data_IF_906680280798
#
_entry.id   IF_906680280798
#
_cell.length_a   1.000
_cell.length_b   1.000
_cell.length_c   1.000
_cell.angle_alpha   90.00
_cell.angle_beta   90.00
_cell.angle_gamma   90.00
#
_symmetry.space_group_name_H-M   'P 1'
#
loop_
_entity.id
_entity.type
_entity.pdbx_description
1 polymer ?
#
# COMPACT_ATOMS: atom_id res chain seq x y z
N UNK A 1 11.57 19.38 23.22
CA UNK A 1 11.24 19.67 21.27
C UNK A 1 11.68 19.27 20.48
N UNK A 2 10.97 17.62 20.28
CA UNK A 2 11.67 16.77 18.81
C UNK A 2 11.12 16.84 17.97
N UNK A 3 11.99 17.51 17.01
CA UNK A 3 11.84 17.66 15.42
C UNK A 3 11.01 16.37 14.96
N UNK A 4 9.71 16.84 14.63
CA UNK A 4 8.90 16.07 13.44
C UNK A 4 9.53 16.19 12.49
N UNK A 5 9.21 15.34 11.44
CA UNK A 5 10.10 15.75 9.91
C UNK A 5 9.17 16.58 9.72
N UNK A 6 9.76 18.00 9.75
CA UNK A 6 9.15 19.17 9.44
C UNK A 6 10.04 19.10 8.17
N UNK A 7 10.01 18.11 6.79
CA UNK A 7 10.63 18.23 5.82
C UNK A 7 9.41 18.13 4.93
N UNK A 8 8.47 19.18 4.82
CA UNK A 8 8.15 19.36 3.66
C UNK A 8 6.74 20.35 4.30
N UNK A 9 6.16 21.01 2.95
CA UNK A 9 4.59 20.84 3.16
C UNK A 9 3.81 20.26 2.69
N UNK A 10 3.71 18.74 2.41
CA UNK A 10 3.06 17.87 2.37
C UNK A 10 2.97 17.01 3.60
N UNK A 11 1.33 16.88 4.16
CA UNK A 11 0.84 16.19 5.43
C UNK A 11 0.77 14.66 5.19
N UNK A 12 1.01 14.40 3.99
CA UNK A 12 0.77 12.89 3.59
C UNK A 12 2.51 12.03 3.79
N UNK A 13 2.23 10.83 4.12
CA UNK A 13 3.73 9.93 4.41
C UNK A 13 2.85 8.68 2.90
N UNK A 14 3.52 7.98 2.83
CA UNK A 14 5.34 8.06 3.04
C UNK A 14 5.93 9.28 2.08
N UNK A 15 7.24 9.58 2.88
CA UNK A 15 7.57 10.59 1.99
C UNK A 15 9.07 9.88 1.38
N UNK A 16 9.37 9.75 0.12
CA UNK A 16 11.12 9.91 -0.10
C UNK A 16 11.71 11.38 -0.78
N UNK A 17 12.49 11.46 0.45
CA UNK A 17 13.39 12.45 0.22
C UNK A 17 14.85 12.06 -0.56
N UNK A 18 14.81 12.31 -1.78
CA UNK A 18 16.27 12.27 -2.38
C UNK A 18 17.04 12.88 -2.92
N UNK A 19 18.41 12.79 -1.72
CA UNK A 19 19.50 13.98 -1.64
C UNK A 19 20.57 14.56 -3.07
N UNK A 20 20.34 15.01 -3.67
CA UNK A 20 21.14 16.00 -4.71
C UNK A 20 21.38 17.21 -4.99
N UNK A 21 21.58 17.78 -5.55
CA UNK A 21 21.95 19.56 -5.88
C UNK A 21 20.65 19.69 -5.49
N UNK A 22 19.81 19.54 -5.65
CA UNK A 22 18.12 19.74 -5.57
C UNK A 22 17.72 18.67 -4.92
N UNK A 23 16.95 19.03 -3.53
CA UNK A 23 15.90 18.02 -2.89
C UNK A 23 14.69 17.53 -3.42
N UNK A 24 14.67 16.31 -3.80
CA UNK A 24 13.39 16.25 -4.36
C UNK A 24 12.70 15.26 -3.24
N UNK A 25 11.08 15.55 -3.45
CA UNK A 25 10.33 14.76 -2.56
C UNK A 25 9.38 14.14 -2.89
N UNK A 26 9.27 13.15 -2.95
CA UNK A 26 7.91 11.95 -3.31
C UNK A 26 6.91 11.90 -2.32
N UNK A 27 5.56 11.74 -2.60
CA UNK A 27 4.67 11.28 -1.20
C UNK A 27 3.86 10.25 -1.57
N UNK A 28 3.85 10.08 -2.79
CA UNK A 28 2.68 8.90 -3.36
C UNK A 28 3.89 7.46 -3.34
N UNK A 29 3.12 6.62 -2.55
CA UNK A 29 3.74 5.49 -3.13
C UNK A 29 3.80 4.80 -4.10
N UNK A 30 2.77 4.96 -5.02
CA UNK A 30 2.44 4.14 -6.09
C UNK A 30 3.16 4.61 -6.96
N UNK A 31 4.00 6.25 -6.84
CA UNK A 31 4.49 6.78 -7.70
C UNK A 31 6.30 6.87 -7.46
N UNK A 32 6.40 6.20 -6.22
CA UNK A 32 7.65 6.08 -5.13
C UNK A 32 7.86 4.95 -6.41
N UNK A 33 7.04 3.97 -6.22
CA UNK A 33 7.22 2.29 -6.54
C UNK A 33 7.42 2.23 -7.90
N UNK A 34 6.61 3.04 -8.92
CA UNK A 34 7.01 3.40 -10.47
C UNK A 34 8.11 3.42 -10.90
N UNK A 35 8.46 5.07 -10.13
CA UNK A 35 9.79 5.69 -10.65
C UNK A 35 11.31 4.95 -10.06
N UNK A 36 11.17 4.42 -8.78
CA UNK A 36 12.40 3.55 -8.47
C UNK A 36 12.35 2.63 -10.03
N UNK A 37 11.58 1.47 -9.87
CA UNK A 37 11.10 0.59 -10.42
C UNK A 37 11.69 0.83 -12.37
N UNK A 38 11.66 2.54 -12.72
CA UNK A 38 12.10 2.49 -13.81
C UNK A 38 13.47 2.79 -14.19
N UNK A 39 13.75 3.12 -13.25
CA UNK A 39 15.13 4.01 -12.82
C UNK A 39 16.21 2.37 -12.62
N UNK A 40 15.76 1.41 -12.01
CA UNK A 40 16.25 -0.22 -11.92
C UNK A 40 16.12 -0.95 -12.77
N UNK A 41 15.53 -0.40 -14.24
CA UNK A 41 15.72 -0.92 -15.54
C UNK A 41 16.60 -0.49 -16.02
N UNK A 42 15.89 0.91 -16.41
CA UNK A 42 16.58 1.99 -17.63
C UNK A 42 17.21 2.63 -16.82
N UNK A 43 18.59 2.27 -16.16
CA UNK A 43 19.70 2.34 -15.84
C UNK A 43 20.63 4.19 -16.02
N UNK A 44 19.80 4.61 -17.39
CA UNK A 44 20.20 5.87 -18.22
C UNK A 44 19.32 6.95 -17.77
N UNK A 45 18.32 6.24 -17.24
CA UNK A 45 17.52 7.53 -16.53
C UNK A 45 17.84 7.77 -15.35
N UNK A 46 17.95 9.09 -14.98
CA UNK A 46 17.37 9.64 -13.57
C UNK A 46 16.29 9.82 -12.79
N UNK A 47 16.38 9.62 -11.73
CA UNK A 47 15.11 9.56 -10.45
C UNK A 47 14.24 11.19 -10.98
N UNK A 48 15.27 12.17 -11.51
CA UNK A 48 14.17 13.64 -11.63
C UNK A 48 14.37 13.44 -12.70
N UNK A 49 14.71 12.93 -13.63
CA UNK A 49 14.10 12.94 -15.45
C UNK A 49 12.51 11.96 -14.92
N UNK A 50 12.82 10.88 -14.40
CA UNK A 50 11.76 9.46 -14.29
C UNK A 50 10.28 10.36 -13.39
N UNK A 51 10.43 11.46 -12.68
CA UNK A 51 9.43 11.88 -12.30
C UNK A 51 8.71 13.10 -12.66
N UNK A 52 8.98 13.51 -14.25
CA UNK A 52 8.80 14.22 -14.84
C UNK A 52 7.29 13.66 -15.74
N UNK A 53 7.61 12.53 -15.44
CA UNK A 53 6.09 11.37 -16.61
C UNK A 53 5.54 11.02 -15.37
N UNK A 54 4.97 11.59 -14.13
CA UNK A 54 4.26 11.62 -13.15
C UNK A 54 3.66 12.54 -12.76
N UNK A 55 2.91 13.60 -14.08
CA UNK A 55 2.40 15.28 -13.08
C UNK A 55 1.49 15.14 -12.53
N UNK A 56 1.84 15.41 -11.25
CA UNK A 56 0.65 16.54 -10.12
C UNK A 56 -0.80 17.24 -11.25
N UNK A 57 -1.94 16.18 -10.68
CA UNK A 57 -3.44 16.86 -10.88
C UNK A 57 -3.90 17.43 -9.60
N UNK A 58 -3.64 18.64 -9.66
CA UNK A 58 -4.84 19.21 -8.26
C UNK A 58 -5.99 19.21 -8.59
N UNK A 59 -6.74 19.14 -8.03
CA UNK A 59 -8.28 19.14 -7.89
C UNK A 59 -9.21 19.37 -6.79
N UNK A 60 -10.17 20.23 -6.95
CA UNK A 60 -11.32 20.59 -5.30
C UNK A 60 -12.27 20.45 -5.56
N UNK A 61 -12.45 19.31 -4.63
CA UNK A 61 -13.85 18.99 -4.43
C UNK A 61 -14.63 19.98 -4.16
N UNK A 62 -15.90 19.61 -4.30
CA UNK A 62 -17.48 20.74 -4.04
C UNK A 62 -17.38 21.23 -2.56
N UNK A 63 -16.79 20.40 -1.61
CA UNK A 63 -16.26 21.12 -0.50
C UNK A 63 -15.57 21.80 -0.36
N UNK A 64 -14.49 22.43 -1.55
CA UNK A 64 -13.35 22.97 -1.36
C UNK A 64 -11.84 22.61 -0.76
N UNK A 65 -12.10 21.18 -0.42
CA UNK A 65 -10.75 20.78 -0.49
C UNK A 65 -9.97 20.00 -1.51
N UNK A 66 -8.65 20.53 -1.52
CA UNK A 66 -7.82 20.29 -2.49
C UNK A 66 -7.14 18.58 -2.07
N UNK A 67 -7.14 18.02 -3.28
CA UNK A 67 -6.48 16.68 -3.71
C UNK A 67 -5.86 16.99 -4.68
N UNK A 68 -4.51 15.97 -4.64
CA UNK A 68 -3.34 16.34 -5.57
C UNK A 68 -3.33 14.53 -6.07
N UNK A 69 -3.34 14.26 -7.13
CA UNK A 69 -3.41 12.93 -8.06
C UNK A 69 -2.72 13.10 -9.09
N UNK A 70 -1.64 11.72 -9.11
CA UNK A 70 -0.31 11.74 -10.13
C UNK A 70 -1.18 11.29 -11.33
N UNK A 71 -0.97 11.24 -12.07
CA UNK A 71 -1.17 10.46 -13.28
C UNK A 71 -0.31 9.72 -13.43
N UNK A 72 -0.33 8.70 -14.34
CA UNK A 72 0.79 7.80 -14.34
C UNK A 72 0.76 6.74 -13.16
N UNK A 73 0.30 7.43 -12.30
CA UNK A 73 1.60 6.28 -10.95
C UNK A 73 1.45 5.05 -10.69
N UNK A 74 0.95 4.28 -11.47
CA UNK A 74 0.85 2.89 -11.85
C UNK A 74 1.32 2.56 -12.92
N UNK A 75 2.23 3.10 -13.60
CA UNK A 75 2.77 2.93 -14.95
C UNK A 75 4.40 2.91 -15.07
N UNK A 76 4.81 1.72 -15.30
CA UNK A 76 6.51 1.98 -15.16
C UNK A 76 6.73 2.38 -16.68
N UNK A 77 7.64 3.75 -16.58
CA UNK A 77 8.00 4.35 -17.76
C UNK A 77 9.08 3.63 -18.29
N UNK A 78 8.64 2.82 -19.20
CA UNK A 78 10.30 2.12 -20.17
C UNK A 78 9.76 2.68 -21.81
N UNK A 79 11.70 1.83 -22.31
CA UNK A 79 11.58 2.24 -23.88
C UNK A 79 10.68 0.73 -24.26
N UNK A 80 10.41 0.81 -25.76
CA UNK A 80 9.92 -0.33 -26.13
C UNK A 80 11.25 -1.74 -26.21
N UNK A 81 12.25 -1.94 -26.16
CA UNK A 81 13.32 -2.98 -25.67
C UNK A 81 13.35 -3.43 -24.36
N UNK A 82 13.10 -2.46 -23.45
CA UNK A 82 12.74 -3.16 -21.89
C UNK A 82 11.68 -3.26 -21.86
N UNK A 83 10.70 -2.80 -22.48
CA UNK A 83 8.90 -3.35 -22.47
C UNK A 83 8.90 -4.60 -22.42
N UNK A 84 9.57 -5.18 -24.11
CA UNK A 84 9.12 -6.30 -24.29
C UNK A 84 10.12 -7.49 -23.74
N UNK A 85 11.46 -6.78 -22.84
CA UNK A 85 12.68 -8.22 -21.79
C UNK A 85 11.73 -8.31 -20.57
N UNK A 86 11.22 -6.87 -20.09
CA UNK A 86 10.56 -7.46 -18.82
C UNK A 86 8.97 -7.33 -18.54
N UNK A 87 8.08 -7.28 -19.50
CA UNK A 87 6.66 -8.09 -19.86
C UNK A 87 6.70 -8.21 -21.35
N UNK A 88 7.08 -9.76 -21.52
CA UNK A 88 7.29 -10.30 -22.53
C UNK A 88 5.21 -10.92 -22.95
N UNK A 89 4.45 -10.74 -21.77
CA UNK A 89 3.01 -10.50 -22.29
C UNK A 89 2.48 -9.39 -21.97
N UNK A 90 2.00 -8.45 -23.37
CA UNK A 90 1.24 -7.33 -23.09
C UNK A 90 -0.22 -7.28 -21.69
N UNK A 91 -0.18 -7.91 -21.44
CA UNK A 91 -1.64 -8.47 -20.77
C UNK A 91 -0.76 -8.68 -19.32
N UNK A 92 0.29 -9.31 -19.08
CA UNK A 92 1.17 -8.79 -18.07
C UNK A 92 1.05 -7.32 -17.48
N UNK A 93 1.43 -6.56 -17.95
CA UNK A 93 2.01 -5.08 -17.63
C UNK A 93 0.26 -4.24 -17.13
N UNK A 94 -0.95 -4.81 -17.78
CA UNK A 94 -2.21 -3.90 -17.96
C UNK A 94 -2.60 -4.61 -16.56
N UNK A 95 -2.48 -5.98 -16.67
CA UNK A 95 -3.01 -7.04 -15.13
C UNK A 95 -2.37 -6.17 -13.72
N UNK A 96 -0.92 -6.05 -13.96
CA UNK A 96 -0.11 -5.01 -12.71
C UNK A 96 -0.42 -4.33 -12.61
N UNK A 97 -0.83 -2.98 -13.68
CA UNK A 97 -1.52 -1.83 -13.14
C UNK A 97 -2.83 -1.78 -12.74
N UNK A 98 -3.81 -3.25 -13.19
CA UNK A 98 -5.17 -2.57 -12.87
C UNK A 98 -5.41 -3.46 -11.15
N UNK A 99 -4.00 -4.21 -10.97
CA UNK A 99 -3.84 -4.97 -9.43
C UNK A 99 -3.37 -4.16 -8.48
N UNK A 100 -2.64 -3.23 -8.91
CA UNK A 100 -1.96 -2.13 -8.14
C UNK A 100 -2.78 -0.96 -7.82
N UNK A 101 -4.34 -0.34 -8.87
CA UNK A 101 -5.26 0.24 -8.61
C UNK A 101 -6.34 -0.66 -7.34
N UNK A 102 -6.51 -2.29 -7.81
CA UNK A 102 -6.98 -2.35 -7.17
C UNK A 102 -6.88 -2.50 -5.39
N UNK A 103 -5.19 -2.18 -5.32
CA UNK A 103 -4.32 -2.64 -4.26
C UNK A 103 -5.04 -1.27 -3.26
N UNK A 104 -4.78 -0.20 -4.02
CA UNK A 104 -4.51 1.00 -3.75
C UNK A 104 -6.01 1.66 -3.29
N UNK A 105 -7.08 1.11 -3.99
CA UNK A 105 -8.09 1.58 -3.89
C UNK A 105 -9.47 0.84 -3.68
N UNK A 106 -9.47 -0.07 -3.84
CA UNK A 106 -10.04 -0.93 -2.70
C UNK A 106 -9.86 -1.76 -1.73
N UNK A 107 -8.52 -2.61 -1.77
CA UNK A 107 -8.11 -3.50 -0.79
C UNK A 107 -7.94 -2.58 0.78
N UNK A 108 -7.11 -1.83 0.57
CA UNK A 108 -6.47 -0.49 1.38
C UNK A 108 -7.91 -0.05 2.14
N UNK A 109 -8.64 0.10 1.08
CA UNK A 109 -10.24 0.76 1.75
C UNK A 109 -11.21 -0.49 3.02
N UNK A 110 -10.21 -1.36 3.11
CA UNK A 110 -10.97 -2.64 3.16
C UNK A 110 -10.44 -2.68 4.56
N UNK A 111 -9.23 -2.46 5.18
CA UNK A 111 -8.34 -2.59 6.39
C UNK A 111 -8.99 -1.59 7.81
N UNK A 112 -9.36 -0.42 7.48
CA UNK A 112 -9.51 -0.07 8.59
C UNK A 112 -11.06 -0.55 9.36
N UNK A 113 -12.40 -0.55 8.55
CA UNK A 113 -13.18 -1.34 9.07
C UNK A 113 -13.27 -2.80 9.68
N UNK A 114 -12.10 -3.36 8.86
CA UNK A 114 -12.10 -4.64 9.61
C UNK A 114 -11.01 -4.45 10.93
N UNK A 115 -9.59 -3.83 10.97
CA UNK A 115 -8.90 -3.41 12.39
C UNK A 115 -9.79 -3.01 13.49
N UNK A 116 -10.56 -2.09 13.04
CA UNK A 116 -11.35 -1.32 13.95
C UNK A 116 -12.57 -1.62 14.01
N UNK A 117 -13.10 -3.03 13.72
CA UNK A 117 -14.07 -3.50 13.86
C UNK A 117 -15.38 -3.34 15.17
N UNK A 118 -14.33 -3.98 16.53
CA UNK A 118 -14.58 -3.85 17.93
C UNK A 118 -13.74 -2.78 18.43
N UNK A 119 -13.94 -2.38 19.76
CA UNK A 119 -13.86 -1.94 20.72
C UNK A 119 -12.05 -2.74 21.43
N UNK A 120 -12.24 -3.89 21.50
CA UNK A 120 -11.55 -4.47 21.65
C UNK A 120 -10.05 -4.54 20.73
N UNK A 121 -10.73 -4.61 19.01
CA UNK A 121 -9.33 -4.88 18.23
C UNK A 121 -9.26 -3.33 17.74
N UNK A 122 -9.83 -2.12 18.09
CA UNK A 122 -9.45 -0.96 17.61
C UNK A 122 -8.88 -0.39 18.88
N UNK A 123 -8.61 -0.78 20.06
CA UNK A 123 -7.52 -0.92 21.07
C UNK A 123 -6.30 -1.63 20.83
N UNK A 124 -6.29 -2.98 20.81
CA UNK A 124 -4.99 -3.61 20.04
C UNK A 124 -4.57 -2.82 18.74
N UNK A 125 -5.27 -2.71 17.93
CA UNK A 125 -4.49 -2.16 16.78
C UNK A 125 -3.52 -0.69 16.94
N UNK A 126 -3.92 -0.02 17.88
CA UNK A 126 -3.16 1.69 18.54
C UNK A 126 -2.61 1.27 19.37
N UNK A 127 -2.79 -0.12 20.09
CA UNK A 127 -1.41 -0.50 21.54
C UNK A 127 -0.06 -0.67 20.11
N UNK A 128 -0.68 -1.15 19.16
CA UNK A 128 0.79 -1.55 18.08
C UNK A 128 1.34 -0.50 17.71
N UNK A 129 0.41 1.02 17.63
CA UNK A 129 0.42 1.88 16.83
C UNK A 129 1.59 2.45 18.05
N UNK A 130 1.27 2.46 18.88
CA UNK A 130 1.96 3.43 19.99
C UNK A 130 3.00 2.69 20.14
N UNK A 131 3.17 1.14 20.12
CA UNK A 131 4.25 0.02 21.05
C UNK A 131 5.44 0.42 19.86
N UNK A 132 4.85 0.91 18.57
CA UNK A 132 5.74 0.71 17.20
C UNK A 132 6.71 2.04 16.93
N UNK A 133 5.62 3.05 17.25
CA UNK A 133 5.70 4.90 17.41
C UNK A 133 6.35 5.37 18.19
N UNK A 134 7.07 6.36 17.94
CA UNK A 134 8.56 7.14 18.92
C UNK A 134 7.18 8.40 19.76
N UNK A 135 6.22 7.47 20.55
CA UNK A 135 5.53 8.18 21.67
C UNK A 135 5.82 8.64 22.72
N UNK A 136 5.22 9.39 23.81
CA UNK A 136 6.07 10.06 25.08
C UNK A 136 4.84 9.31 25.57
N UNK A 137 4.77 8.78 26.97
CA UNK A 137 4.22 8.06 27.84
C UNK A 137 2.45 8.54 28.04
N UNK A 138 2.17 10.56 28.16
CA UNK A 138 1.13 10.71 28.04
C UNK A 138 0.38 11.00 26.51
N UNK A 139 1.17 11.29 25.54
CA UNK A 139 0.75 11.26 24.44
C UNK A 139 0.65 9.63 23.95
N UNK A 140 1.28 8.79 24.07
CA UNK A 140 0.75 7.27 23.78
C UNK A 140 -0.49 6.71 24.42
N UNK A 141 -0.99 7.39 25.73
CA UNK A 141 -1.93 7.22 26.37
C UNK A 141 -3.29 7.24 25.63
N UNK A 142 -3.07 9.05 25.51
CA UNK A 142 -3.85 9.62 24.74
C UNK A 142 -4.39 8.80 23.46
N UNK A 143 -3.13 8.94 22.39
CA UNK A 143 -3.55 8.19 21.63
C UNK A 143 -4.07 6.53 21.29
N UNK A 144 -3.57 6.14 22.39
CA UNK A 144 -4.59 4.44 22.29
C UNK A 144 -5.71 4.88 22.40
N UNK A 145 -6.10 5.46 23.94
CA UNK A 145 -7.97 5.46 24.09
C UNK A 145 -8.25 5.94 23.44
N UNK A 146 -8.00 7.40 23.06
CA UNK A 146 -8.72 8.54 21.90
C UNK A 146 -8.88 8.08 20.58
N UNK A 147 -7.84 7.65 19.87
CA UNK A 147 -7.15 7.26 18.96
C UNK A 147 -8.71 6.01 18.60
N UNK A 148 -8.62 5.33 19.51
CA UNK A 148 -8.63 4.06 19.00
C UNK A 148 -10.53 4.16 19.15
N UNK A 149 -11.23 5.24 20.18
CA UNK A 149 -12.28 5.57 19.85
C UNK A 149 -12.79 6.02 18.95
N UNK A 150 -11.95 7.03 18.23
CA UNK A 150 -12.57 7.81 17.36
C UNK A 150 -12.65 6.94 16.16
N UNK A 151 -11.24 6.00 15.68
CA UNK A 151 -11.21 4.86 14.26
C UNK A 151 -12.42 4.05 14.68
N UNK A 152 -12.43 3.17 16.04
CA UNK A 152 -13.61 2.57 15.87
C UNK A 152 -14.97 3.31 15.29
N UNK A 153 -15.59 4.37 15.29
CA UNK A 153 -16.39 4.94 14.95
C UNK A 153 -16.45 5.29 13.61
N UNK A 154 -15.25 6.07 13.38
CA UNK A 154 -14.83 6.08 11.72
C UNK A 154 -14.82 4.95 11.39
N UNK A 155 -14.60 3.89 11.71
CA UNK A 155 -14.79 2.13 10.73
C UNK A 155 -16.36 1.99 10.39
N UNK A 156 -17.15 2.38 11.13
CA UNK A 156 -18.66 2.26 10.96
C UNK A 156 -19.05 3.01 10.03
N UNK A 157 -18.81 4.63 9.83
CA UNK A 157 -18.83 5.45 8.79
C UNK A 157 -18.51 4.95 7.75
N UNK A 158 -17.17 4.59 7.42
CA UNK A 158 -16.83 4.11 6.11
C UNK A 158 -17.39 2.37 5.84
N UNK A 159 -17.82 1.73 6.40
CA UNK A 159 -18.66 0.53 6.53
C UNK A 159 -19.49 0.91 5.39
N UNK A 160 -20.34 1.86 6.05
CA UNK A 160 -21.31 2.07 5.08
C UNK A 160 -21.22 3.33 4.28
N UNK A 161 -20.15 3.90 3.95
CA UNK A 161 -19.63 4.65 2.45
C UNK A 161 -19.02 3.48 1.37
N UNK A 162 -18.49 2.30 1.51
CA UNK A 162 -17.86 1.70 0.85
C UNK A 162 -19.05 0.78 1.02
N UNK A 163 -20.16 0.52 1.40
CA UNK A 163 -21.69 -0.57 1.12
C UNK A 163 -21.22 -1.55 1.88
N UNK A 164 -20.21 -2.19 2.67
CA UNK A 164 -19.67 -3.13 3.16
C UNK A 164 -20.58 -3.93 3.45
N UNK A 165 -20.30 -5.45 3.76
CA UNK A 165 -21.54 -6.40 4.35
C UNK A 165 -21.61 -6.13 5.49
N UNK A 166 -22.65 -6.90 6.34
CA UNK A 166 -22.93 -7.14 7.82
C UNK A 166 -21.66 -7.26 8.76
N UNK A 167 -21.10 -8.32 7.55
CA UNK A 167 -19.78 -9.01 8.44
C UNK A 167 -18.42 -8.62 7.34
N UNK A 168 -17.91 -7.35 8.04
CA UNK A 168 -17.06 -6.63 7.00
C UNK A 168 -15.38 -7.90 6.93
N UNK A 169 -15.68 -8.50 7.70
CA UNK A 169 -14.68 -10.03 7.36
C UNK A 169 -14.79 -10.72 5.96
N UNK A 170 -15.99 -10.69 5.75
CA UNK A 170 -16.05 -11.33 4.95
C UNK A 170 -15.87 -10.52 3.72
N UNK A 171 -16.05 -9.66 3.06
CA UNK A 171 -15.38 -7.96 2.42
C UNK A 171 -13.91 -8.61 2.33
N UNK A 172 -13.23 -8.72 3.53
CA UNK A 172 -11.14 -9.05 3.45
C UNK A 172 -11.18 -10.28 2.86
N UNK A 173 -12.45 -11.54 3.11
CA UNK A 173 -12.17 -13.00 2.95
C UNK A 173 -12.28 -12.72 1.32
N UNK A 174 -13.10 -12.12 1.01
CA UNK A 174 -13.64 -12.44 -0.69
C UNK A 174 -12.46 -11.62 -1.45
N UNK A 175 -11.65 -10.21 -0.82
CA UNK A 175 -10.80 -9.50 -1.58
C UNK A 175 -9.46 -10.43 -1.50
N UNK A 176 -9.13 -11.45 -0.86
CA UNK A 176 -8.21 -12.24 -0.62
C UNK A 176 -8.49 -13.33 -1.70
N UNK A 177 -9.33 -13.96 -1.66
CA UNK A 177 -10.04 -14.76 -2.84
C UNK A 177 -10.14 -14.44 -4.00
N UNK A 178 -10.25 -13.01 -4.05
CA UNK A 178 -10.69 -12.44 -5.93
C UNK A 178 -8.68 -12.35 -6.01
N UNK A 179 -7.97 -11.79 -5.27
CA UNK A 179 -6.33 -11.82 -5.30
C UNK A 179 -5.88 -13.38 -5.75
N UNK A 180 -6.56 -14.39 -5.24
CA UNK A 180 -5.43 -15.45 -5.43
C UNK A 180 -6.28 -16.24 -6.45
N UNK A 181 -7.46 -16.00 -6.68
CA UNK A 181 -8.15 -16.10 -8.23
C UNK A 181 -7.63 -15.61 -8.97
N UNK A 182 -7.12 -14.48 -8.82
CA UNK A 182 -6.72 -13.45 -9.95
C UNK A 182 -5.10 -14.22 -10.31
N UNK A 183 -3.97 -14.07 -9.61
CA UNK A 183 -3.16 -15.34 -9.58
C UNK A 183 -3.15 -16.77 -9.98
N UNK A 184 -4.57 -17.35 -9.63
CA UNK A 184 -4.91 -18.46 -10.16
C UNK A 184 -3.65 -19.41 -10.35
N UNK A 185 -3.90 -21.14 -10.49
CA UNK A 185 -3.27 -22.45 -9.64
C UNK A 185 -2.31 -22.41 -10.79
N UNK A 186 -1.70 -22.01 -11.55
CA UNK A 186 -0.73 -21.93 -12.26
C UNK A 186 0.53 -21.43 -12.09
N UNK A 187 0.70 -20.20 -11.42
CA UNK A 187 1.74 -18.93 -11.23
C UNK A 187 1.90 -19.14 -9.91
N UNK A 188 3.08 -18.47 -9.75
CA UNK A 188 3.23 -18.70 -7.55
C UNK A 188 2.69 -17.55 -7.37
N UNK A 189 3.22 -16.47 -7.90
CA UNK A 189 3.13 -14.83 -8.18
C UNK A 189 1.71 -14.31 -8.92
N UNK A 190 1.78 -13.09 -9.27
CA UNK A 190 0.98 -12.41 -10.37
C UNK A 190 2.26 -12.19 -11.51
N UNK A 191 3.15 -11.73 -11.22
CA UNK A 191 4.19 -11.76 -11.73
C UNK A 191 4.78 -12.69 -11.88
N UNK A 192 4.45 -14.40 -12.17
CA UNK A 192 4.37 -15.53 -12.28
C UNK A 192 5.72 -16.39 -11.39
N UNK A 193 7.15 -16.67 -11.67
CA UNK A 193 7.62 -16.95 -11.18
C UNK A 193 8.53 -15.90 -9.93
N UNK A 194 8.68 -14.38 -9.82
CA UNK A 194 9.16 -13.89 -9.06
C UNK A 194 8.15 -12.53 -8.99
N UNK A 195 7.75 -11.97 -7.84
CA UNK A 195 6.92 -10.74 -7.94
C UNK A 195 6.76 -9.80 -8.44
N UNK A 196 6.02 -9.10 -9.24
CA UNK A 196 5.80 -8.23 -9.70
C UNK A 196 5.37 -6.88 -8.67
N UNK A 197 5.33 -5.38 -9.42
CA UNK A 197 4.68 -4.31 -8.37
C UNK A 197 3.57 -4.20 -7.63
N UNK A 198 2.45 -5.07 -8.11
CA UNK A 198 1.12 -5.97 -7.74
C UNK A 198 1.62 -6.62 -6.66
N UNK A 199 2.07 -7.86 -6.86
CA UNK A 199 2.17 -8.63 -5.81
C UNK A 199 2.75 -7.70 -4.47
N UNK A 200 4.21 -6.79 -4.94
CA UNK A 200 4.44 -5.92 -3.63
C UNK A 200 3.62 -5.41 -2.72
N UNK A 201 2.89 -4.67 -3.53
CA UNK A 201 1.59 -3.57 -3.44
C UNK A 201 0.75 -4.21 -2.57
N UNK A 202 0.34 -5.48 -3.33
CA UNK A 202 -0.73 -6.40 -2.09
C UNK A 202 -0.33 -7.01 -0.69
N UNK A 203 1.02 -7.31 -0.86
CA UNK A 203 1.98 -8.13 0.48
C UNK A 203 2.16 -6.55 0.98
N UNK A 204 2.24 -5.58 0.89
CA UNK A 204 2.52 -4.28 1.94
C UNK A 204 1.50 -3.92 2.53
N UNK A 205 0.25 -3.95 1.43
CA UNK A 205 -1.27 -3.60 2.23
C UNK A 205 -1.77 -4.80 3.47
N UNK A 206 -1.43 -5.59 3.22
CA UNK A 206 -1.95 -6.54 3.96
C UNK A 206 -0.90 -6.81 5.39
N UNK A 207 0.75 -6.74 4.87
CA UNK A 207 1.62 -6.00 6.04
C UNK A 207 0.94 -5.36 6.90
N UNK A 208 0.70 -4.41 6.84
CA UNK A 208 0.37 -3.40 7.25
C UNK A 208 -0.65 -3.54 8.99
N UNK A 209 -1.27 -5.05 8.54
CA UNK A 209 -2.26 -5.42 9.58
C UNK A 209 -1.65 -6.75 10.33
N UNK A 210 -0.41 -7.28 10.13
CA UNK A 210 0.07 -8.56 10.49
C UNK A 210 0.14 -8.07 12.14
N UNK A 211 -0.05 -8.98 12.83
CA UNK A 211 -0.18 -9.06 14.27
C UNK A 211 -1.15 -8.81 14.96
N UNK A 212 -2.46 -8.22 13.90
CA UNK A 212 -3.64 -8.16 14.84
C UNK A 212 -4.41 -8.83 14.12
N UNK A 213 -5.39 -9.27 14.73
CA UNK A 213 -7.00 -10.24 14.75
C UNK A 213 -7.23 -9.97 13.09
N UNK A 214 -7.51 -9.05 12.71
CA UNK A 214 -7.91 -9.51 11.16
C UNK A 214 -6.80 -9.95 9.60
N UNK A 215 -5.62 -9.92 10.22
CA UNK A 215 -4.81 -10.61 9.47
C UNK A 215 -4.37 -12.19 9.98
N UNK A 216 -4.39 -12.47 10.63
CA UNK A 216 -4.35 -13.87 11.70
C UNK A 216 -6.12 -14.22 11.06
N UNK A 217 -7.03 -13.71 11.11
CA UNK A 217 -8.73 -14.14 10.38
C UNK A 217 -8.41 -14.58 9.02
N UNK A 218 -7.82 -13.57 8.15
CA UNK A 218 -8.15 -13.99 6.90
C UNK A 218 -6.56 -14.77 6.43
N UNK A 219 -5.42 -15.00 7.19
CA UNK A 219 -4.27 -16.19 7.08
C UNK A 219 -4.77 -17.63 7.34
N UNK A 220 -6.07 -17.70 8.07
CA UNK A 220 -7.08 -19.09 8.73
C UNK A 220 -7.88 -19.41 7.79
N UNK A 221 -9.15 -17.97 6.90
CA UNK A 221 -10.35 -18.43 6.72
C UNK A 221 -9.52 -18.55 4.96
N UNK A 222 -8.84 -18.30 4.31
CA UNK A 222 -8.45 -17.64 2.97
C UNK A 222 -7.44 -18.59 2.42
N UNK A 223 -6.77 -19.27 1.32
CA UNK A 223 -5.87 -19.39 0.43
C UNK A 223 -4.77 -19.02 0.19
N UNK A 224 -4.87 -17.54 0.84
CA UNK A 224 -3.83 -16.41 0.69
C UNK A 224 -2.24 -16.98 1.67
N UNK A 225 -2.52 -17.30 2.47
CA UNK A 225 -1.72 -18.19 3.41
C UNK A 225 -0.13 -18.50 2.88
N UNK A 226 -0.97 -19.27 1.81
CA UNK A 226 0.26 -19.87 0.93
C UNK A 226 0.87 -18.79 -0.14
N UNK A 227 0.72 -18.13 -0.64
CA UNK A 227 1.34 -16.97 -1.22
C UNK A 227 1.83 -15.74 -0.58
N UNK A 228 1.33 -15.35 0.97
CA UNK A 228 1.77 -14.41 1.39
C UNK A 228 3.15 -14.78 1.99
N UNK A 229 3.24 -16.34 2.42
CA UNK A 229 4.37 -16.70 3.21
C UNK A 229 5.76 -16.65 1.89
N UNK A 230 4.88 -17.00 0.98
CA UNK A 230 6.09 -17.03 -0.48
C UNK A 230 6.35 -15.67 -0.37
N UNK A 231 5.88 -14.50 -0.48
CA UNK A 231 6.00 -12.84 -0.50
C UNK A 231 6.96 -12.86 0.80
N UNK A 232 6.80 -13.24 2.01
CA UNK A 232 7.50 -13.13 2.85
C UNK A 232 8.70 -13.77 2.93
N UNK A 233 9.05 -14.57 2.00
CA UNK A 233 10.33 -15.71 2.25
C UNK A 233 11.13 -14.84 1.09
N UNK A 234 10.59 -14.45 -0.07
CA UNK A 234 11.45 -13.54 -1.69
C UNK A 234 11.88 -11.80 -0.38
N UNK A 235 10.98 -11.41 -0.36
CA UNK A 235 11.74 -10.21 0.51
C UNK A 235 12.42 -10.80 1.75
N UNK A 236 12.70 -11.37 2.99
CA UNK A 236 13.71 -11.84 3.47
C UNK A 236 14.58 -12.14 2.42
N UNK A 237 14.85 -12.90 1.57
CA UNK A 237 15.86 -13.90 0.97
C UNK A 237 16.66 -12.29 0.20
N UNK A 238 15.87 -11.33 -0.31
CA UNK A 238 16.13 -10.08 -1.32
C UNK A 238 16.49 -9.29 -0.32
N UNK A 239 15.79 -9.20 0.71
CA UNK A 239 16.43 -7.49 1.59
C UNK A 239 17.43 -7.43 2.49
N UNK A 240 18.33 -8.28 1.59
CA UNK A 240 19.97 -8.73 2.32
C UNK A 240 20.79 -9.14 1.08
N UNK A 241 20.53 -9.09 -0.38
CA UNK A 241 21.74 -8.97 -1.50
C UNK A 241 20.63 -9.09 -2.78
N UNK A 242 21.52 -8.40 -3.47
CA UNK A 242 21.67 -8.17 -5.12
C UNK A 242 20.85 -6.28 -5.29
#
# INVERSE_FOLDING_TARGET
MRQEITLSGSSKVPILVIEGEESLELNDASVIMSALKTCMIDKSKTIYEVITYYPQLKSTNIFGIESTEFTNRHWVMLNEIALELHYPDKAARRDEVRWRHWADDWLLCLLAPNVYRSPMEALAAYDRVVSEGNYGPVEGFVLKYVGAFTMFFFSKLLKIWYRMESDVRQDLYKAADEWMAAIGKRRKFLGGERPNLADISVYGVLGSIEGLQAFDDVMNHTKIRKWYKAMQKVIREHGGQD
#
